data_IF_242681917328
#
_entry.id   IF_242681917328
#
_cell.length_a   1.000
_cell.length_b   1.000
_cell.length_c   1.000
_cell.angle_alpha   90.00
_cell.angle_beta   90.00
_cell.angle_gamma   90.00
#
_symmetry.space_group_name_H-M   'P 1'
#
loop_
_entity.id
_entity.type
_entity.pdbx_description
1 polymer ?
#
# COMPACT_ATOMS: atom_id res chain seq x y z
N UNK A 1 -11.97 -10.39 -45.68
CA UNK A 1 -13.36 -10.33 -45.56
C UNK A 1 -14.06 -9.91 -44.63
N UNK A 2 -14.42 -8.58 -44.70
CA UNK A 2 -15.60 -7.65 -43.68
C UNK A 2 -15.13 -7.46 -41.90
N UNK A 3 -14.93 -6.20 -41.98
CA UNK A 3 -15.03 -5.31 -40.46
C UNK A 3 -16.05 -5.76 -39.94
N UNK A 4 -16.16 -5.79 -38.72
CA UNK A 4 -16.89 -5.04 -37.66
C UNK A 4 -15.83 -4.25 -36.33
N UNK A 5 -16.45 -2.89 -36.63
CA UNK A 5 -15.67 -1.95 -35.74
C UNK A 5 -17.14 -1.43 -35.25
N UNK A 6 -17.13 -1.61 -34.01
CA UNK A 6 -18.00 -1.20 -32.61
C UNK A 6 -17.31 0.13 -32.08
N UNK A 7 -17.95 1.58 -32.33
CA UNK A 7 -16.96 2.61 -31.52
C UNK A 7 -18.08 2.58 -30.62
N UNK A 8 -18.30 2.97 -29.21
CA UNK A 8 -19.16 4.02 -28.59
C UNK A 8 -18.72 4.09 -27.58
N UNK A 9 -18.31 5.47 -26.43
CA UNK A 9 -19.11 6.69 -26.36
C UNK A 9 -18.09 7.44 -26.08
N UNK A 10 -17.62 8.25 -26.32
CA UNK A 10 -17.08 9.67 -25.85
C UNK A 10 -17.90 10.29 -24.19
N UNK A 11 -17.77 10.45 -22.81
CA UNK A 11 -18.30 11.20 -22.29
C UNK A 11 -17.48 12.15 -21.67
N UNK A 12 -17.59 13.37 -22.61
CA UNK A 12 -17.19 14.24 -22.16
C UNK A 12 -17.54 15.96 -20.52
N UNK A 13 -17.60 14.75 -19.32
CA UNK A 13 -17.88 15.50 -18.50
C UNK A 13 -17.11 16.68 -17.97
N UNK A 14 -17.52 18.65 -18.22
CA UNK A 14 -16.72 19.46 -18.06
C UNK A 14 -16.99 19.80 -16.38
N UNK A 15 -16.32 20.48 -15.88
CA UNK A 15 -15.94 22.01 -14.98
C UNK A 15 -16.57 21.72 -14.07
N UNK A 16 -16.12 22.05 -12.40
CA UNK A 16 -17.12 22.40 -11.75
C UNK A 16 -15.39 23.54 -10.81
N UNK A 17 -15.41 24.06 -11.13
CA UNK A 17 -13.81 25.24 -10.17
C UNK A 17 -15.05 25.94 -9.28
N UNK A 18 -15.00 26.10 -8.13
CA UNK A 18 -15.50 26.86 -7.01
C UNK A 18 -14.22 27.60 -6.62
N UNK A 19 -14.09 28.57 -6.58
CA UNK A 19 -12.68 29.44 -6.14
C UNK A 19 -13.94 30.51 -5.35
N UNK A 20 -13.20 30.11 -3.49
CA UNK A 20 -13.87 31.02 -3.12
C UNK A 20 -12.63 32.09 -2.58
N UNK A 21 -12.27 33.21 -3.37
CA UNK A 21 -11.76 34.26 -3.15
C UNK A 21 -12.34 35.29 -2.16
N UNK A 22 -12.27 35.81 -1.37
CA UNK A 22 -12.40 37.84 -0.57
C UNK A 22 -11.57 37.73 0.35
N UNK A 23 -10.23 38.16 0.87
CA UNK A 23 -9.83 39.01 1.74
C UNK A 23 -10.51 40.34 2.66
N UNK A 24 -10.14 41.33 3.09
CA UNK A 24 -8.68 41.39 4.07
C UNK A 24 -8.45 41.57 5.56
N UNK A 25 -7.68 42.34 6.19
CA UNK A 25 -7.38 43.51 6.95
C UNK A 25 -7.86 43.45 8.99
N UNK A 26 -7.28 43.47 9.54
CA UNK A 26 -6.32 44.76 9.71
C UNK A 26 -5.79 44.06 11.51
N UNK A 27 -4.22 44.70 11.24
CA UNK A 27 -3.21 45.11 12.32
C UNK A 27 -4.26 45.82 13.83
N UNK A 28 -3.09 45.28 14.43
CA UNK A 28 -2.20 46.04 15.97
C UNK A 28 -1.49 45.19 16.35
N UNK A 29 -0.21 45.44 16.64
CA UNK A 29 0.78 46.68 17.04
C UNK A 29 0.73 46.30 18.87
N UNK A 30 1.51 45.55 19.25
CA UNK A 30 2.10 45.46 20.50
C UNK A 30 4.00 44.94 20.33
N UNK A 31 4.62 45.82 20.73
CA UNK A 31 6.32 45.98 20.80
C UNK A 31 6.37 45.72 22.61
N UNK A 32 6.34 44.43 22.86
CA UNK A 32 7.16 44.45 24.19
C UNK A 32 8.35 43.43 23.91
N UNK A 33 9.86 43.89 23.66
CA UNK A 33 10.89 43.52 24.66
C UNK A 33 11.30 42.09 24.99
N UNK A 34 12.27 42.23 24.26
CA UNK A 34 13.20 40.65 24.12
C UNK A 34 13.82 39.97 25.38
N UNK A 35 13.61 38.90 25.91
CA UNK A 35 14.33 37.96 27.34
C UNK A 35 15.05 37.16 26.10
N UNK A 36 16.20 36.89 26.01
CA UNK A 36 17.30 36.16 25.54
C UNK A 36 17.42 35.32 26.85
N UNK A 37 16.93 34.19 26.51
CA UNK A 37 17.37 33.06 27.37
C UNK A 37 17.72 31.56 26.24
N UNK A 38 19.04 31.88 25.89
CA UNK A 38 19.71 30.04 25.70
C UNK A 38 19.38 29.12 24.76
N UNK A 39 19.23 29.11 23.90
CA UNK A 39 19.77 28.10 22.78
C UNK A 39 20.26 27.14 23.37
N UNK A 40 20.49 26.10 24.10
CA UNK A 40 21.19 24.98 24.25
C UNK A 40 21.09 24.50 23.04
N UNK A 41 21.70 24.50 21.67
CA UNK A 41 21.66 23.51 20.75
C UNK A 41 22.04 21.78 20.84
N UNK A 42 20.82 21.35 21.50
CA UNK A 42 20.69 19.87 21.91
C UNK A 42 21.19 19.23 20.65
N UNK A 43 22.55 18.62 20.43
CA UNK A 43 23.06 17.89 19.48
C UNK A 43 22.24 16.50 19.11
N UNK A 44 20.69 16.62 18.29
CA UNK A 44 20.26 15.38 18.10
C UNK A 44 21.21 14.02 17.80
N UNK A 45 20.93 13.14 18.66
CA UNK A 45 21.91 11.91 18.04
C UNK A 45 21.96 11.77 16.24
N UNK A 46 23.01 11.23 15.69
CA UNK A 46 22.38 10.72 14.61
C UNK A 46 23.05 9.48 14.66
N UNK A 47 21.73 8.78 15.11
CA UNK A 47 21.91 7.39 15.22
C UNK A 47 22.00 7.07 13.55
N UNK A 48 22.93 7.04 13.22
CA UNK A 48 23.03 6.20 11.82
C UNK A 48 22.92 4.57 12.05
N UNK A 49 21.69 4.68 12.10
CA UNK A 49 20.98 3.04 11.95
C UNK A 49 21.79 2.35 10.69
N UNK A 50 22.21 1.28 10.46
CA UNK A 50 22.85 0.20 9.73
C UNK A 50 21.75 -0.02 8.63
N UNK A 51 21.55 -0.01 7.15
CA UNK A 51 21.21 -0.60 6.02
C UNK A 51 19.95 -1.79 7.02
N UNK A 52 18.82 -1.35 6.97
CA UNK A 52 18.16 -2.71 6.91
C UNK A 52 17.78 -3.56 6.07
N UNK A 53 17.90 -4.72 6.19
CA UNK A 53 17.40 -5.64 5.25
C UNK A 53 16.09 -5.48 4.67
N UNK A 54 15.98 -5.90 3.34
CA UNK A 54 14.45 -5.71 3.24
C UNK A 54 13.48 -7.36 3.60
N UNK A 55 12.80 -6.67 4.22
CA UNK A 55 11.59 -8.52 4.17
C UNK A 55 10.17 -7.81 3.90
N UNK A 56 10.18 -8.78 3.45
CA UNK A 56 8.39 -8.83 3.02
C UNK A 56 7.71 -9.62 4.34
N UNK A 57 6.20 -9.24 4.56
CA UNK A 57 5.35 -9.68 5.55
C UNK A 57 4.16 -9.55 5.37
N UNK A 58 3.02 -10.62 5.05
CA UNK A 58 1.61 -10.85 5.25
C UNK A 58 1.38 -10.41 6.64
N UNK A 59 0.12 -10.00 6.60
CA UNK A 59 -0.21 -9.41 7.53
C UNK A 59 -1.48 -9.85 7.78
N UNK A 60 -2.51 -9.81 7.12
CA UNK A 60 -3.78 -10.63 7.09
C UNK A 60 -3.61 -11.52 6.00
N UNK A 61 -4.44 -12.77 6.29
CA UNK A 61 -4.98 -13.44 5.21
C UNK A 61 -6.07 -14.46 6.09
N UNK A 62 -7.47 -13.94 5.20
CA UNK A 62 -8.75 -14.57 5.66
C UNK A 62 -9.44 -14.10 4.59
N UNK A 63 -10.68 -15.12 5.25
CA UNK A 63 -11.94 -14.74 4.67
C UNK A 63 -12.75 -13.88 4.77
N UNK A 64 -13.81 -12.82 4.36
CA UNK A 64 -13.93 -11.53 5.03
C UNK A 64 -15.48 -11.80 5.65
N UNK A 65 -16.20 -11.12 6.41
CA UNK A 65 -17.05 -11.20 7.56
C UNK A 65 -18.22 -11.99 6.44
N UNK A 66 -18.49 -11.58 5.54
CA UNK A 66 -19.69 -11.67 4.67
C UNK A 66 -19.30 -13.05 3.80
N UNK A 67 -18.52 -13.46 3.53
CA UNK A 67 -18.24 -14.94 3.36
C UNK A 67 -17.47 -14.73 1.52
N UNK A 68 -17.83 -13.87 1.50
CA UNK A 68 -18.09 -13.35 -0.25
C UNK A 68 -16.43 -13.21 -1.06
N UNK A 69 -15.56 -12.49 0.06
CA UNK A 69 -14.22 -12.66 -0.49
C UNK A 69 -13.30 -12.99 0.47
N UNK A 70 -11.84 -13.31 -0.12
CA UNK A 70 -10.50 -13.41 0.25
C UNK A 70 -9.92 -12.10 0.57
N UNK A 71 -9.78 -11.46 1.70
CA UNK A 71 -8.53 -10.46 1.83
C UNK A 71 -6.94 -10.58 2.02
N UNK A 72 -6.26 -10.27 1.79
CA UNK A 72 -5.24 -10.63 1.81
C UNK A 72 -4.11 -8.92 1.81
N UNK A 73 -3.29 -8.48 2.60
CA UNK A 73 -2.50 -7.85 3.07
C UNK A 73 -1.18 -7.81 3.44
N UNK A 74 -0.19 -6.92 3.10
CA UNK A 74 1.11 -7.09 3.37
C UNK A 74 2.41 -5.88 3.53
N UNK A 75 3.11 -5.67 4.09
CA UNK A 75 4.19 -4.22 3.47
C UNK A 75 5.52 -5.33 3.57
N UNK A 76 6.77 -4.62 3.23
CA UNK A 76 8.43 -4.71 3.09
C UNK A 76 8.63 -4.22 4.12
N UNK A 77 9.60 -4.19 4.98
CA UNK A 77 10.47 -3.64 5.91
C UNK A 77 11.66 -3.21 5.37
N UNK A 78 12.28 -2.32 5.57
CA UNK A 78 13.82 -2.07 5.38
C UNK A 78 14.25 -1.33 3.66
N UNK A 79 13.53 -1.14 3.62
CA UNK A 79 12.81 -0.25 1.75
C UNK A 79 11.43 0.71 1.84
N UNK A 80 11.86 2.25 2.05
CA UNK A 80 10.81 2.89 1.60
C UNK A 80 10.47 3.20 -0.01
N UNK A 81 9.66 3.26 -0.73
CA UNK A 81 9.47 3.82 -2.27
C UNK A 81 8.22 3.06 -2.69
N UNK A 82 7.81 3.92 -3.85
CA UNK A 82 6.38 3.50 -4.51
C UNK A 82 6.58 2.87 -5.84
N UNK A 83 7.55 2.55 -6.08
CA UNK A 83 8.19 2.08 -7.66
C UNK A 83 8.40 0.04 -7.42
N UNK A 84 7.68 -0.03 -6.64
CA UNK A 84 7.86 -1.46 -5.92
C UNK A 84 6.31 -2.35 -6.72
N UNK A 85 6.73 -3.50 -6.94
CA UNK A 85 5.22 -4.58 -7.15
C UNK A 85 5.49 -5.58 -6.20
N UNK A 86 4.12 -6.17 -5.73
CA UNK A 86 3.52 -6.84 -4.36
C UNK A 86 3.13 -7.85 -5.79
N UNK A 87 3.45 -9.07 -5.14
CA UNK A 87 2.81 -10.12 -6.04
C UNK A 87 2.40 -11.49 -4.44
N UNK A 88 1.01 -10.92 -4.13
CA UNK A 88 0.26 -12.00 -3.58
C UNK A 88 0.06 -13.60 -4.36
N UNK A 89 0.80 -14.66 -3.75
CA UNK A 89 0.42 -15.41 -4.11
C UNK A 89 -0.29 -17.04 -3.26
N UNK A 90 -1.34 -16.95 -3.48
CA UNK A 90 -2.52 -18.05 -2.94
C UNK A 90 -2.48 -19.27 -3.67
N UNK A 91 -1.59 -20.74 -2.75
CA UNK A 91 -1.59 -21.89 -2.96
C UNK A 91 -2.28 -22.79 -2.03
N UNK A 92 -3.42 -23.85 -3.29
CA UNK A 92 -4.42 -24.89 -2.21
C UNK A 92 -3.26 -25.73 -2.28
N UNK A 93 -3.23 -26.05 -0.47
CA UNK A 93 -2.54 -27.62 -0.12
C UNK A 93 -3.14 -28.83 -1.04
N UNK A 94 -4.45 -28.66 -1.20
CA UNK A 94 -4.78 -30.15 -1.69
C UNK A 94 -4.90 -30.37 -3.02
N UNK A 95 -4.74 -29.39 -3.90
CA UNK A 95 -4.76 -29.91 -5.38
C UNK A 95 -3.73 -29.10 -5.91
N UNK A 96 -3.08 -28.12 -5.64
CA UNK A 96 -2.04 -27.15 -6.40
C UNK A 96 -2.29 -26.12 -6.71
N UNK A 97 -3.57 -26.07 -7.25
CA UNK A 97 -4.21 -24.50 -7.64
C UNK A 97 -3.72 -23.21 -7.18
N UNK A 98 -2.88 -22.01 -7.98
CA UNK A 98 -2.75 -20.82 -7.66
C UNK A 98 -3.63 -20.11 -7.53
N UNK A 99 -4.08 -18.52 -7.35
CA UNK A 99 -4.64 -17.60 -7.18
C UNK A 99 -3.61 -16.54 -7.68
N UNK A 100 -2.68 -15.44 -8.30
CA UNK A 100 -2.32 -14.60 -8.07
C UNK A 100 -2.74 -13.37 -8.00
N UNK A 101 -2.10 -12.47 -7.31
CA UNK A 101 -2.31 -11.05 -7.58
C UNK A 101 -1.73 -9.80 -6.87
N UNK A 102 -1.60 -9.15 -8.16
CA UNK A 102 -0.78 -7.74 -8.14
C UNK A 102 -1.26 -6.44 -7.40
N UNK A 103 -0.27 -6.14 -6.43
CA UNK A 103 -0.51 -4.44 -6.45
C UNK A 103 0.86 -3.80 -6.16
N UNK A 104 0.57 -2.39 -6.51
CA UNK A 104 1.85 -1.38 -6.53
C UNK A 104 1.89 -1.05 -4.80
N UNK A 105 3.28 -1.33 -5.01
CA UNK A 105 3.57 -0.80 -3.29
C UNK A 105 3.77 0.87 -3.63
N UNK A 106 3.46 1.04 -1.93
CA UNK A 106 3.32 2.36 -1.86
C UNK A 106 4.60 3.00 -0.60
N UNK A 107 5.40 4.02 -0.68
CA UNK A 107 6.32 4.33 0.61
C UNK A 107 4.92 4.91 1.59
N UNK A 108 5.24 4.12 2.90
CA UNK A 108 4.50 4.46 4.04
C UNK A 108 5.71 4.27 4.76
N UNK A 109 6.07 5.83 5.49
CA UNK A 109 6.71 5.88 6.59
C UNK A 109 7.98 5.39 6.99
N UNK A 110 8.34 4.49 7.39
CA UNK A 110 9.67 3.13 7.44
C UNK A 110 8.97 2.28 6.87
N UNK A 111 8.39 1.60 5.74
CA UNK A 111 8.22 0.44 5.19
C UNK A 111 7.68 1.19 3.67
N UNK A 112 7.28 -0.09 2.71
CA UNK A 112 6.70 -0.38 1.81
C UNK A 112 5.67 -0.84 2.21
N UNK A 113 4.15 -0.21 2.11
CA UNK A 113 2.94 -0.93 2.25
C UNK A 113 2.57 -1.64 0.72
N UNK A 114 2.29 -2.83 0.77
CA UNK A 114 1.39 -3.10 -0.67
C UNK A 114 -0.19 -3.51 -0.82
N UNK A 115 -0.22 -2.29 0.46
CA UNK A 115 -1.59 -2.63 0.72
C UNK A 115 -2.99 -3.53 0.70
N UNK A 116 -4.11 -3.53 0.46
CA UNK A 116 -4.99 -4.75 0.94
C UNK A 116 -5.65 -5.11 -0.95
N UNK A 117 -5.44 -6.24 -0.88
CA UNK A 117 -6.62 -7.13 -2.15
C UNK A 117 -7.39 -7.90 -1.23
N UNK A 118 -8.72 -7.79 -2.32
CA UNK A 118 -9.17 -8.69 -2.21
C UNK A 118 -10.24 -9.65 -3.56
N UNK A 119 -10.38 -10.79 -3.12
CA UNK A 119 -10.42 -11.64 -4.07
C UNK A 119 -11.88 -12.26 -4.02
N UNK A 120 -12.51 -12.21 -5.03
CA UNK A 120 -13.78 -13.31 -4.58
C UNK A 120 -13.90 -15.05 -4.26
N UNK A 121 -14.47 -15.15 -3.70
CA UNK A 121 -13.97 -16.25 -2.84
C UNK A 121 -14.52 -17.41 -3.67
N UNK A 122 -15.30 -17.39 -5.14
CA UNK A 122 -15.16 -18.11 -6.15
C UNK A 122 -13.86 -18.44 -7.08
N UNK A 123 -12.97 -18.21 -6.92
CA UNK A 123 -11.77 -18.46 -7.33
C UNK A 123 -11.17 -19.58 -6.54
N UNK A 124 -11.63 -19.75 -5.32
CA UNK A 124 -10.98 -20.49 -4.36
C UNK A 124 -11.79 -21.84 -4.63
N UNK A 125 -11.02 -23.28 -4.49
CA UNK A 125 -11.56 -24.50 -3.72
C UNK A 125 -11.78 -24.30 -2.21
N UNK A 126 -12.96 -24.98 -1.86
CA UNK A 126 -12.55 -25.59 -0.33
C UNK A 126 -11.11 -26.00 0.21
N UNK A 127 -11.31 -25.84 1.71
CA UNK A 127 -9.70 -26.72 2.72
C UNK A 127 -8.85 -25.13 2.43
N UNK A 128 -7.81 -25.78 2.71
CA UNK A 128 -6.74 -25.13 3.70
C UNK A 128 -5.94 -24.85 2.08
N UNK A 129 -5.45 -23.22 2.23
CA UNK A 129 -4.78 -22.53 1.21
C UNK A 129 -3.65 -22.15 2.10
N UNK A 130 -2.45 -21.95 1.57
CA UNK A 130 -1.57 -21.15 1.74
C UNK A 130 -1.03 -19.73 1.41
N UNK A 131 -0.66 -18.47 1.28
CA UNK A 131 -0.28 -17.30 1.10
C UNK A 131 0.91 -16.81 1.70
N UNK A 132 1.80 -16.58 0.38
CA UNK A 132 3.04 -15.45 0.41
C UNK A 132 2.79 -14.39 -0.59
N UNK A 133 3.80 -13.00 0.18
CA UNK A 133 3.85 -12.19 -0.38
C UNK A 133 5.46 -12.20 -0.86
N UNK A 134 5.18 -11.70 -2.51
CA UNK A 134 6.51 -11.71 -3.37
C UNK A 134 6.72 -10.03 -3.64
N UNK A 135 7.94 -9.46 -3.30
CA UNK A 135 8.74 -8.28 -3.68
C UNK A 135 9.51 -8.32 -4.74
N UNK A 136 9.14 -7.04 -5.44
CA UNK A 136 10.23 -6.46 -6.09
C UNK A 136 10.65 -5.34 -6.81
N UNK A 137 11.26 -4.65 -6.67
CA UNK A 137 11.77 -3.42 -7.22
C UNK A 137 13.09 -3.35 -7.71
N UNK A 138 13.52 -2.29 -7.88
CA UNK A 138 15.28 -1.58 -8.45
C UNK A 138 15.68 -1.81 -7.26
N UNK A 139 15.48 -1.99 -5.69
CA UNK A 139 16.16 -2.19 -4.33
C UNK A 139 16.28 -3.50 -3.78
N UNK A 140 15.36 -3.51 -3.89
CA UNK A 140 15.22 -5.18 -3.42
C UNK A 140 14.79 -6.24 -3.78
N UNK A 141 14.45 -7.60 -3.56
CA UNK A 141 13.90 -8.67 -4.15
C UNK A 141 13.41 -9.23 -2.89
N UNK A 142 12.10 -9.98 -2.25
CA UNK A 142 11.59 -10.74 -1.12
C UNK A 142 11.08 -11.14 -1.15
N UNK A 143 10.65 -12.50 -0.60
CA UNK A 143 9.57 -13.12 0.23
C UNK A 143 9.09 -13.57 1.15
N UNK A 144 8.41 -13.34 1.70
CA UNK A 144 7.49 -13.44 2.82
C UNK A 144 7.51 -14.88 2.98
N UNK A 145 7.14 -15.14 4.70
CA UNK A 145 7.01 -16.81 4.79
C UNK A 145 5.78 -17.01 4.32
N UNK A 146 5.35 -18.36 4.66
CA UNK A 146 4.24 -18.77 4.03
C UNK A 146 3.25 -18.68 5.31
N UNK A 147 1.49 -18.06 5.07
CA UNK A 147 0.50 -18.19 5.86
C UNK A 147 -0.32 -18.87 5.98
N UNK A 148 -0.94 -19.73 6.16
CA UNK A 148 -2.26 -20.66 5.98
C UNK A 148 -3.57 -19.84 6.14
N UNK A 149 -4.57 -19.88 5.31
CA UNK A 149 -5.66 -19.65 5.11
C UNK A 149 -7.14 -20.79 4.96
N UNK A 150 -7.49 -20.92 5.88
CA UNK A 150 -8.96 -22.07 5.26
C UNK A 150 -10.01 -21.01 4.86
N UNK A 151 -10.41 -21.83 3.40
CA UNK A 151 -11.42 -21.40 3.12
C UNK A 151 -12.92 -22.53 3.68
N UNK A 152 -14.36 -22.11 3.70
CA UNK A 152 -14.98 -22.85 4.31
C UNK A 152 -16.06 -23.02 3.46
#
# INVERSE_FOLDING_TARGET
MLRAAAASALIVGAAGLSACTMSPDASLGGSETATSAESTESTKPTQSAAPATAMSVVTVAGVDVDGTTVSVSGFVSGVVESDGVCTFILTSTVDGATVTRENDGAADAANTTCGTVQLPITEFTRGTWTVELDYSSGQATTTSETVELEIP
#
